data_IF_429730550356
#
_entry.id   IF_429730550356
#
_cell.length_a   1.000
_cell.length_b   1.000
_cell.length_c   1.000
_cell.angle_alpha   90.00
_cell.angle_beta   90.00
_cell.angle_gamma   90.00
#
_symmetry.space_group_name_H-M   'P 1'
#
loop_
_entity.id
_entity.type
_entity.pdbx_description
1 polymer ?
#
# COMPACT_ATOMS: atom_id res chain seq x y z
N UNK A 1 10.41 21.64 1.60
CA UNK A 1 9.35 22.40 1.55
C UNK A 1 8.90 22.64 2.37
N UNK A 2 8.81 24.07 3.00
CA UNK A 2 8.04 23.82 4.53
C UNK A 2 6.30 24.33 4.47
N UNK A 3 5.36 23.36 4.33
CA UNK A 3 4.22 23.52 4.73
C UNK A 3 3.36 24.01 5.67
N UNK A 4 3.87 24.13 6.81
CA UNK A 4 3.85 24.57 7.86
C UNK A 4 2.58 26.08 8.14
N UNK A 5 3.31 26.75 7.06
CA UNK A 5 2.94 27.97 6.48
C UNK A 5 1.94 28.10 5.92
N UNK A 6 1.36 27.10 5.02
CA UNK A 6 0.37 27.26 4.15
C UNK A 6 -1.23 27.76 5.07
N UNK A 7 -1.97 28.32 4.58
CA UNK A 7 -3.07 28.60 4.99
C UNK A 7 -4.06 27.90 5.17
N UNK A 8 -4.26 26.91 4.32
CA UNK A 8 -5.20 25.89 3.47
C UNK A 8 -5.03 24.41 5.45
N UNK A 9 -3.66 25.02 6.05
CA UNK A 9 -3.47 23.70 6.35
C UNK A 9 -2.99 24.21 8.27
N UNK A 10 -3.39 25.62 8.19
CA UNK A 10 -3.09 25.65 10.01
C UNK A 10 -4.25 25.41 10.60
N UNK A 11 -4.68 24.42 10.92
CA UNK A 11 -5.29 23.94 11.18
C UNK A 11 -5.22 22.94 12.13
N UNK A 12 -3.98 22.06 11.35
CA UNK A 12 -3.61 20.94 11.42
C UNK A 12 -2.24 20.64 11.87
N UNK A 13 -2.68 20.02 13.40
CA UNK A 13 -1.32 19.49 14.43
C UNK A 13 -0.66 18.53 13.24
N UNK A 14 0.71 18.79 12.77
CA UNK A 14 1.54 17.66 12.24
C UNK A 14 1.66 16.64 12.98
N UNK A 15 2.19 16.85 14.31
CA UNK A 15 2.36 16.00 15.31
C UNK A 15 1.33 14.67 15.67
N UNK A 16 -0.24 15.63 15.97
CA UNK A 16 -0.75 14.39 16.15
C UNK A 16 -1.07 13.60 14.61
N UNK A 17 -1.26 14.78 13.76
CA UNK A 17 -1.41 13.69 12.26
C UNK A 17 -0.48 12.68 12.46
N UNK A 18 0.60 12.85 12.60
CA UNK A 18 1.96 11.92 12.53
C UNK A 18 1.42 10.57 13.34
N UNK A 19 0.90 10.96 14.52
CA UNK A 19 0.48 9.76 15.60
C UNK A 19 -0.66 9.23 15.31
N UNK A 20 -1.29 9.31 14.39
CA UNK A 20 -2.67 8.91 13.49
C UNK A 20 -3.82 9.19 14.60
N UNK A 21 -3.80 10.03 15.72
CA UNK A 21 -4.48 10.62 16.63
C UNK A 21 -5.67 11.63 16.21
N UNK A 22 -5.63 11.99 15.01
CA UNK A 22 -6.40 12.84 14.36
C UNK A 22 -7.33 12.15 13.53
N UNK A 23 -8.77 12.31 14.52
CA UNK A 23 -10.17 11.33 13.38
C UNK A 23 -10.15 11.51 11.98
N UNK A 24 -9.83 10.87 10.80
CA UNK A 24 -10.18 11.39 9.63
C UNK A 24 -11.61 11.45 9.46
N UNK A 25 -11.73 12.38 8.52
CA UNK A 25 -13.41 12.66 8.14
C UNK A 25 -14.25 11.95 7.62
N UNK A 26 -13.63 11.01 6.68
CA UNK A 26 -14.08 9.92 6.40
C UNK A 26 -13.84 8.50 6.90
N UNK A 27 -14.72 7.35 7.45
CA UNK A 27 -14.11 6.14 7.64
C UNK A 27 -14.87 5.27 6.85
N UNK A 28 -14.57 4.30 5.75
CA UNK A 28 -14.46 3.50 5.21
C UNK A 28 -15.83 2.54 5.30
N UNK A 29 -16.71 1.88 5.06
CA UNK A 29 -17.24 0.84 5.99
C UNK A 29 -16.56 -0.22 5.40
N UNK A 30 -16.22 -1.58 6.67
CA UNK A 30 -15.42 -2.29 6.39
C UNK A 30 -16.59 -3.56 6.90
N UNK A 31 -16.48 -4.72 6.54
CA UNK A 31 -17.36 -5.79 6.66
C UNK A 31 -16.98 -6.77 7.21
N UNK A 32 -15.48 -6.91 7.43
CA UNK A 32 -14.87 -8.29 7.60
C UNK A 32 -13.24 -8.00 7.35
N UNK A 33 -12.03 -9.23 7.67
CA UNK A 33 -10.81 -9.22 7.55
C UNK A 33 -10.49 -9.43 5.71
N UNK A 34 -11.47 -10.01 5.25
CA UNK A 34 -11.48 -10.42 4.04
C UNK A 34 -12.37 -9.21 2.50
N UNK A 35 -12.86 -7.94 3.59
CA UNK A 35 -13.85 -7.02 2.54
C UNK A 35 -13.00 -6.70 1.06
N UNK A 36 -14.08 -6.82 0.63
CA UNK A 36 -13.06 -6.52 -0.54
C UNK A 36 -13.89 -5.55 -1.39
N UNK A 37 -15.11 -4.59 -0.63
CA UNK A 37 -16.25 -3.78 -1.45
C UNK A 37 -15.60 -1.91 -1.41
N UNK A 38 -14.48 -1.83 -1.07
CA UNK A 38 -13.93 -1.00 -1.36
C UNK A 38 -12.80 -1.05 -2.60
N UNK A 39 -12.58 -1.66 -3.31
CA UNK A 39 -11.88 -2.53 -4.51
C UNK A 39 -12.93 -2.29 -5.83
N UNK A 40 -12.27 -2.30 -6.96
CA UNK A 40 -13.76 -2.67 -8.18
C UNK A 40 -13.51 -4.38 -8.32
N UNK A 41 -15.05 -4.28 -8.23
CA UNK A 41 -14.80 -5.43 -8.82
C UNK A 41 -14.97 -6.33 -9.54
N UNK A 42 -14.56 -5.71 -11.23
CA UNK A 42 -13.14 -6.23 -12.17
C UNK A 42 -12.20 -7.11 -11.50
N UNK A 43 -11.29 -6.46 -10.96
CA UNK A 43 -10.06 -7.43 -10.21
C UNK A 43 -10.68 -8.36 -8.82
N UNK A 44 -11.88 -7.93 -8.23
CA UNK A 44 -11.75 -9.39 -7.59
C UNK A 44 -13.04 -10.15 -7.59
N UNK A 45 -13.16 -10.43 -8.93
CA UNK A 45 -14.01 -11.05 -8.92
C UNK A 45 -13.33 -11.71 -9.93
N UNK A 46 -12.23 -11.68 -10.56
CA UNK A 46 -11.46 -12.38 -11.42
C UNK A 46 -10.59 -13.80 -9.90
N UNK A 47 -10.49 -14.90 -10.69
CA UNK A 47 -9.53 -16.05 -9.95
C UNK A 47 -8.15 -15.84 -10.03
N UNK A 48 -8.07 -16.20 -8.40
CA UNK A 48 -6.32 -15.31 -7.88
C UNK A 48 -5.67 -16.44 -8.33
N UNK A 49 -4.85 -16.69 -9.50
CA UNK A 49 -4.32 -17.30 -10.53
C UNK A 49 -3.07 -16.63 -11.03
N UNK A 50 -2.19 -17.26 -10.81
CA UNK A 50 -0.77 -16.89 -11.49
C UNK A 50 -1.03 -17.18 -13.04
N UNK A 51 -1.35 -16.08 -13.88
CA UNK A 51 -1.14 -16.30 -15.51
C UNK A 51 0.29 -17.45 -16.20
N UNK A 52 0.13 -18.25 -16.43
CA UNK A 52 1.16 -19.20 -16.83
C UNK A 52 2.19 -18.65 -17.81
N UNK A 53 3.50 -18.76 -16.87
CA UNK A 53 5.09 -18.28 -17.82
C UNK A 53 5.03 -19.79 -18.37
N UNK A 54 5.54 -19.25 -19.65
CA UNK A 54 6.34 -20.19 -20.87
C UNK A 54 7.47 -19.93 -20.89
N UNK A 55 8.39 -19.63 -20.49
CA UNK A 55 10.08 -19.04 -20.50
C UNK A 55 10.34 -18.53 -19.52
N UNK A 56 11.60 -18.96 -19.05
CA UNK A 56 12.85 -18.84 -17.93
C UNK A 56 13.28 -17.47 -18.20
N UNK A 57 13.73 -17.12 -17.55
CA UNK A 57 14.50 -15.83 -17.50
C UNK A 57 15.83 -16.10 -17.76
N UNK A 58 16.71 -15.47 -18.56
CA UNK A 58 17.79 -15.86 -19.19
C UNK A 58 19.14 -15.32 -17.78
N UNK A 59 20.35 -16.19 -17.68
CA UNK A 59 21.09 -15.61 -16.60
C UNK A 59 21.54 -14.30 -15.84
N UNK A 60 21.57 -13.07 -17.49
CA UNK A 60 21.77 -11.78 -17.33
C UNK A 60 20.31 -10.99 -17.34
N UNK A 61 18.90 -11.42 -17.55
CA UNK A 61 17.73 -10.58 -17.45
C UNK A 61 17.71 -11.50 -15.32
N UNK A 62 18.22 -12.55 -14.96
CA UNK A 62 18.05 -12.35 -13.62
C UNK A 62 18.89 -12.02 -12.40
N UNK A 63 20.21 -11.30 -13.15
CA UNK A 63 21.42 -10.71 -12.41
C UNK A 63 20.04 -9.10 -12.27
N UNK A 64 19.26 -8.87 -13.03
CA UNK A 64 18.31 -7.57 -12.58
C UNK A 64 17.78 -7.50 -11.19
N UNK A 65 17.39 -9.09 -10.76
CA UNK A 65 17.16 -9.14 -9.44
C UNK A 65 17.85 -9.31 -8.38
N UNK A 66 18.78 -9.12 -8.34
CA UNK A 66 19.93 -9.09 -7.33
C UNK A 66 19.53 -8.22 -6.31
N UNK A 67 19.28 -8.26 -5.12
CA UNK A 67 19.23 -8.04 -4.02
C UNK A 67 17.15 -7.75 -4.05
N UNK A 68 16.63 -8.09 -4.49
CA UNK A 68 15.36 -7.97 -4.44
C UNK A 68 14.47 -8.42 -3.15
N UNK A 69 15.11 -9.23 -2.39
CA UNK A 69 14.74 -9.74 -1.43
C UNK A 69 14.79 -9.15 -0.17
N UNK A 70 13.60 -9.00 0.59
CA UNK A 70 13.75 -7.82 1.69
C UNK A 70 13.00 -8.32 3.04
N UNK A 71 13.23 -8.24 3.76
CA UNK A 71 12.89 -8.89 5.00
C UNK A 71 12.36 -7.62 6.30
N UNK A 72 11.16 -7.18 6.88
CA UNK A 72 10.88 -6.15 7.44
C UNK A 72 11.92 -6.80 9.21
N UNK A 73 12.47 -5.74 8.99
CA UNK A 73 13.66 -6.18 10.64
C UNK A 73 12.35 -5.95 12.05
N UNK A 74 11.17 -5.68 11.87
CA UNK A 74 10.38 -5.96 12.95
C UNK A 74 9.60 -7.56 12.98
N UNK A 75 9.30 -8.03 12.21
CA UNK A 75 9.16 -9.25 11.43
C UNK A 75 9.66 -10.34 12.55
N UNK A 76 11.18 -10.54 12.76
CA UNK A 76 11.79 -11.55 13.19
C UNK A 76 11.44 -11.76 14.84
#
# INVERSE_FOLDING_TARGET
MNFSHNLDFLNIDWSELLFRNVTPPFVPTINGVEDTSNFEAEFTSEAPVLTPQHQSLNETEQEAFQGFDWIAEWKD
#
